data_IF_353259313576
#
_entry.id   IF_353259313576
#
_cell.length_a   1.000
_cell.length_b   1.000
_cell.length_c   1.000
_cell.angle_alpha   90.00
_cell.angle_beta   90.00
_cell.angle_gamma   90.00
#
_symmetry.space_group_name_H-M   'P 1'
#
loop_
_entity.id
_entity.type
_entity.pdbx_description
1 polymer ?
#
# COMPACT_ATOMS: atom_id res chain seq x y z
N UNK A 1 18.08 -10.49 6.50
CA UNK A 1 17.36 -9.57 7.54
C UNK A 1 16.48 -8.76 7.03
N UNK A 2 15.19 -8.73 7.37
CA UNK A 2 14.15 -8.31 6.49
C UNK A 2 14.24 -6.28 7.26
N UNK A 3 14.37 -4.89 6.56
CA UNK A 3 14.48 -4.42 7.10
C UNK A 3 12.57 -3.62 7.59
N UNK A 4 12.68 -3.00 8.87
CA UNK A 4 11.27 -2.97 9.25
C UNK A 4 10.75 -1.72 8.24
N UNK A 5 11.65 -0.74 7.27
CA UNK A 5 11.27 -0.10 6.58
C UNK A 5 10.86 -0.86 5.31
N UNK A 6 10.98 -2.07 4.81
CA UNK A 6 10.48 -2.86 3.70
C UNK A 6 9.57 -3.07 3.68
N UNK A 7 9.12 -3.83 5.62
CA UNK A 7 8.29 -4.10 5.69
C UNK A 7 6.93 -3.33 6.06
N UNK A 8 7.02 -2.08 5.77
CA UNK A 8 6.29 -0.90 6.71
C UNK A 8 5.97 -0.49 5.02
N UNK A 9 6.68 -0.31 4.50
CA UNK A 9 6.54 0.28 3.10
C UNK A 9 5.66 -0.63 2.16
N UNK A 10 5.60 -2.53 2.14
CA UNK A 10 5.05 -3.16 0.99
C UNK A 10 3.57 -3.62 1.97
N UNK A 11 3.49 -3.05 3.64
CA UNK A 11 2.38 -2.85 4.06
C UNK A 11 1.70 -1.77 3.82
N UNK A 12 1.95 -0.44 3.47
CA UNK A 12 1.56 0.71 3.45
C UNK A 12 0.80 0.36 2.14
N UNK A 13 2.24 0.06 0.62
CA UNK A 13 1.52 -0.25 -0.16
C UNK A 13 0.64 -1.06 -0.82
N UNK A 14 0.24 -2.48 0.13
CA UNK A 14 -0.96 -3.54 0.03
C UNK A 14 -2.31 -2.53 0.49
N UNK A 15 -2.01 -1.97 1.59
CA UNK A 15 -3.07 -1.43 2.50
C UNK A 15 -3.80 -0.11 1.89
N UNK A 16 -2.89 0.11 0.88
CA UNK A 16 -3.16 1.49 -0.18
C UNK A 16 -3.99 1.03 -1.69
N UNK A 17 -2.89 0.11 -2.13
CA UNK A 17 -3.88 -0.50 -3.40
C UNK A 17 -5.14 -1.12 -3.35
N UNK A 18 -5.43 -1.79 -1.91
CA UNK A 18 -6.71 -1.99 -1.23
C UNK A 18 -7.62 -1.02 -1.14
N UNK A 19 -7.63 -0.27 -0.66
CA UNK A 19 -7.78 1.37 -1.27
C UNK A 19 -8.30 1.66 -2.08
N UNK A 20 -7.54 1.72 -2.75
CA UNK A 20 -8.10 2.10 -4.61
C UNK A 20 -8.44 1.05 -4.64
N UNK A 21 -8.19 -0.06 -4.89
CA UNK A 21 -8.95 -0.77 -5.56
C UNK A 21 -10.60 -0.81 -5.18
N UNK A 22 -11.10 -0.70 -3.65
CA UNK A 22 -12.16 -0.33 -3.63
C UNK A 22 -12.78 0.91 -3.70
N UNK A 23 -12.42 2.30 -3.82
CA UNK A 23 -12.84 3.12 -4.22
C UNK A 23 -13.10 3.36 -5.62
N UNK A 24 -11.84 2.00 -6.32
CA UNK A 24 -12.44 2.15 -8.01
C UNK A 24 -13.54 0.85 -8.32
N UNK A 25 -13.69 0.59 -7.52
CA UNK A 25 -14.55 -0.36 -7.82
C UNK A 25 -16.05 0.28 -7.02
N UNK A 26 -16.36 1.16 -6.67
CA UNK A 26 -17.14 2.21 -5.97
C UNK A 26 -17.75 3.51 -6.57
N UNK A 27 -16.59 3.71 -7.63
CA UNK A 27 -16.46 4.62 -8.51
C UNK A 27 -17.57 4.10 -9.81
N UNK A 28 -16.87 3.14 -9.75
CA UNK A 28 -17.10 2.38 -11.74
C UNK A 28 -18.62 1.98 -10.90
N UNK A 29 -18.89 1.16 -9.74
CA UNK A 29 -20.25 1.17 -9.67
C UNK A 29 -21.58 2.01 -9.49
N UNK A 30 -20.90 3.41 -9.62
CA UNK A 30 -21.92 4.72 -9.20
C UNK A 30 -21.61 5.21 -10.42
N UNK A 31 -20.58 5.28 -11.76
CA UNK A 31 -20.61 5.89 -12.75
C UNK A 31 -21.63 5.29 -13.52
N UNK A 32 -21.87 3.43 -13.38
CA UNK A 32 -22.70 2.71 -13.57
C UNK A 32 -24.14 3.09 -13.61
N UNK A 33 -24.45 3.29 -12.53
CA UNK A 33 -25.85 3.35 -11.91
C UNK A 33 -26.18 5.07 -12.72
N UNK A 34 -25.45 5.83 -12.63
CA UNK A 34 -25.48 6.94 -13.49
C UNK A 34 -25.71 6.75 -14.48
N UNK A 35 -24.87 5.87 -15.89
CA UNK A 35 -25.15 6.16 -16.88
C UNK A 35 -26.27 5.14 -17.33
N UNK A 36 -26.44 4.36 -16.32
CA UNK A 36 -27.72 3.41 -16.72
C UNK A 36 -29.08 4.25 -16.51
N UNK A 37 -28.90 5.17 -15.71
CA UNK A 37 -30.14 5.99 -15.58
C UNK A 37 -30.32 7.32 -16.64
N UNK A 38 -28.95 7.75 -16.98
CA UNK A 38 -28.78 8.83 -18.12
C UNK A 38 -29.89 8.01 -19.27
N UNK A 39 -29.30 7.08 -19.94
CA UNK A 39 -29.82 6.46 -21.29
C UNK A 39 -31.17 6.02 -21.05
N UNK A 40 -31.52 5.61 -19.54
CA UNK A 40 -32.80 5.00 -19.98
C UNK A 40 -33.58 6.02 -20.54
N UNK A 41 -33.13 7.02 -19.49
CA UNK A 41 -33.77 8.85 -19.97
C UNK A 41 -33.97 9.44 -20.87
N UNK A 42 -32.60 8.53 -22.12
CA UNK A 42 -32.99 9.36 -23.00
C UNK A 42 -33.61 8.43 -24.27
N UNK A 43 -33.61 7.12 -23.84
CA UNK A 43 -34.68 5.88 -24.15
C UNK A 43 -36.18 6.53 -24.11
N UNK A 44 -36.40 7.06 -23.00
CA UNK A 44 -37.64 7.50 -22.63
C UNK A 44 -38.33 8.76 -23.36
N UNK A 45 -36.95 9.45 -23.16
CA UNK A 45 -37.57 11.17 -24.70
C UNK A 45 -37.54 10.38 -26.05
N UNK A 46 -36.50 9.79 -26.78
CA UNK A 46 -36.12 9.30 -28.01
C UNK A 46 -37.46 8.68 -28.36
N UNK A 47 -38.79 8.08 -27.16
CA UNK A 47 -39.98 7.51 -27.79
C UNK A 47 -41.01 8.12 -27.35
N UNK A 48 -40.78 9.38 -26.50
CA UNK A 48 -41.71 10.47 -26.92
C UNK A 48 -41.76 11.17 -27.79
N UNK A 49 -40.46 11.30 -27.95
CA UNK A 49 -40.52 12.40 -29.32
C UNK A 49 -40.94 12.14 -30.72
N UNK A 50 -40.98 10.59 -30.45
CA UNK A 50 -41.75 9.95 -31.88
C UNK A 50 -43.13 10.40 -32.50
N UNK A 51 -43.30 10.21 -33.56
CA UNK A 51 -44.97 10.55 -33.93
C UNK A 51 -45.86 9.30 -33.37
N UNK A 52 -46.85 9.71 -32.87
CA UNK A 52 -48.06 8.98 -32.47
C UNK A 52 -48.92 8.19 -33.45
N UNK A 53 -48.48 8.60 -34.82
CA UNK A 53 -49.48 8.60 -36.15
C UNK A 53 -48.59 7.67 -37.16
N UNK A 54 -48.09 6.58 -36.87
CA UNK A 54 -47.34 5.76 -38.39
C UNK A 54 -48.37 4.87 -39.28
N UNK A 55 -48.69 5.61 -40.38
CA UNK A 55 -49.54 5.09 -41.13
C UNK A 55 -48.89 4.31 -42.22
N UNK A 56 -47.88 4.24 -42.91
CA UNK A 56 -47.56 3.50 -43.72
C UNK A 56 -45.72 3.11 -43.16
N UNK A 57 -45.22 2.28 -44.26
CA UNK A 57 -43.86 1.67 -44.24
C UNK A 57 -43.30 2.26 -44.68
N UNK A 58 -42.12 3.28 -43.67
CA UNK A 58 -41.15 4.32 -43.98
C UNK A 58 -40.30 3.69 -44.29
N UNK A 59 -39.42 3.57 -45.31
CA UNK A 59 -38.12 2.86 -46.02
C UNK A 59 -37.31 3.45 -45.05
N UNK A 60 -36.15 3.29 -44.99
CA UNK A 60 -34.96 3.56 -43.94
C UNK A 60 -34.47 4.57 -44.65
N UNK A 61 -33.48 5.61 -44.10
CA UNK A 61 -32.97 6.69 -44.53
C UNK A 61 -31.36 6.27 -45.63
N UNK A 62 -31.45 4.55 -45.01
CA UNK A 62 -29.75 4.57 -45.30
C UNK A 62 -29.90 3.37 -46.09
N UNK A 63 -29.64 3.61 -46.98
CA UNK A 63 -29.24 2.63 -48.16
C UNK A 63 -28.68 0.87 -47.86
N UNK A 64 -29.08 -0.10 -48.14
CA UNK A 64 -28.39 -0.93 -47.54
C UNK A 64 -27.17 -1.47 -48.15
N UNK A 65 -26.29 -0.73 -48.50
CA UNK A 65 -24.92 -1.11 -48.78
C UNK A 65 -24.05 -1.39 -48.01
N UNK A 66 -22.88 -2.47 -48.59
CA UNK A 66 -22.12 -3.15 -47.59
C UNK A 66 -21.82 -2.11 -46.56
N UNK A 67 -21.71 -2.70 -45.09
CA UNK A 67 -21.05 -1.80 -44.39
C UNK A 67 -19.45 -1.46 -44.53
N UNK A 68 -19.00 -0.61 -44.68
CA UNK A 68 -17.81 0.09 -44.77
C UNK A 68 -17.25 -0.38 -43.54
N UNK A 69 -15.57 -1.02 -43.34
CA UNK A 69 -14.80 -1.32 -42.39
C UNK A 69 -15.10 -0.54 -41.13
N UNK A 70 -15.25 0.64 -41.54
CA UNK A 70 -15.72 1.73 -40.39
C UNK A 70 -16.72 1.58 -39.64
N UNK A 71 -17.74 1.29 -40.52
CA UNK A 71 -18.56 1.18 -40.03
C UNK A 71 -18.98 -0.35 -38.77
N UNK A 72 -18.63 -0.75 -39.35
CA UNK A 72 -18.69 -2.05 -38.20
C UNK A 72 -18.09 -1.81 -37.22
N UNK A 73 -17.27 -1.17 -36.97
CA UNK A 73 -16.25 -0.46 -35.45
C UNK A 73 -17.39 0.12 -34.33
N UNK A 74 -18.36 0.68 -35.07
CA UNK A 74 -18.99 1.85 -34.50
C UNK A 74 -20.78 1.22 -34.47
N UNK A 75 -21.16 0.38 -35.18
CA UNK A 75 -22.15 -0.21 -35.17
C UNK A 75 -23.07 -1.05 -34.08
N UNK A 76 -22.05 -1.27 -33.29
CA UNK A 76 -22.15 -1.81 -31.90
C UNK A 76 -22.13 -0.94 -30.30
N UNK A 77 -22.32 0.06 -30.97
CA UNK A 77 -22.89 1.83 -30.06
C UNK A 77 -23.65 2.21 -30.42
N UNK A 78 -24.56 1.73 -31.40
CA UNK A 78 -25.84 2.84 -32.04
C UNK A 78 -27.16 2.34 -31.63
N UNK A 79 -27.92 3.22 -31.42
CA UNK A 79 -29.35 2.77 -30.62
C UNK A 79 -29.86 2.63 -32.21
N UNK A 80 -30.68 0.95 -31.89
CA UNK A 80 -31.74 0.51 -32.73
C UNK A 80 -33.06 1.03 -32.39
N UNK A 81 -34.02 1.73 -33.49
CA UNK A 81 -35.30 2.03 -33.53
C UNK A 81 -35.85 0.92 -33.75
N UNK A 82 -37.28 0.03 -33.49
CA UNK A 82 -38.04 -0.75 -34.25
C UNK A 82 -39.35 -0.77 -33.99
N UNK A 83 -40.24 -0.33 -35.26
CA UNK A 83 -41.59 -0.17 -34.48
C UNK A 83 -42.73 -0.94 -35.44
N UNK A 84 -43.34 -1.61 -34.80
CA UNK A 84 -44.00 -2.68 -34.73
C UNK A 84 -45.45 -1.65 -35.49
N UNK A 85 -46.61 -2.63 -36.11
CA UNK A 85 -48.08 -2.11 -36.30
C UNK A 85 -48.50 -3.21 -35.27
N UNK A 86 -49.76 -3.08 -35.24
CA UNK A 86 -50.57 -3.91 -33.88
C UNK A 86 -50.86 -5.58 -34.94
N UNK A 87 -50.46 -5.93 -35.74
CA UNK A 87 -50.95 -6.99 -36.47
C UNK A 87 -49.14 -7.84 -36.37
N UNK A 88 -48.17 -6.96 -35.91
CA UNK A 88 -46.72 -7.85 -35.64
C UNK A 88 -46.06 -7.60 -36.68
N UNK A 89 -46.64 -6.82 -37.75
CA UNK A 89 -45.70 -6.31 -39.20
C UNK A 89 -44.63 -4.97 -39.09
N UNK A 90 -43.22 -5.44 -39.17
CA UNK A 90 -42.76 -4.31 -38.84
C UNK A 90 -42.63 -3.16 -39.93
N UNK A 91 -43.30 -1.78 -39.24
CA UNK A 91 -43.12 -0.87 -40.40
C UNK A 91 -42.02 -0.16 -40.38
N UNK A 92 -40.83 0.32 -39.64
CA UNK A 92 -39.90 0.81 -39.38
C UNK A 92 -38.35 0.30 -38.58
N UNK A 93 -37.43 0.04 -39.24
CA UNK A 93 -36.04 -0.45 -38.85
C UNK A 93 -35.08 -0.01 -38.52
N UNK A 94 -34.53 0.94 -37.91
CA UNK A 94 -33.28 1.75 -37.96
C UNK A 94 -31.89 1.42 -38.66
N UNK A 95 -31.86 -0.25 -38.33
CA UNK A 95 -30.45 -0.48 -38.43
C UNK A 95 -30.97 -2.05 -38.77
N UNK A 96 -30.01 -2.93 -39.25
CA UNK A 96 -30.17 -4.67 -39.71
C UNK A 96 -30.44 -5.56 -38.47
N UNK A 97 -29.07 -4.74 -37.32
CA UNK A 97 -29.04 -5.62 -36.51
C UNK A 97 -28.90 -5.25 -34.99
N UNK A 98 -29.33 -5.43 -33.99
CA UNK A 98 -29.35 -7.08 -33.60
C UNK A 98 -31.26 -7.75 -33.96
N UNK A 99 -31.04 -9.03 -34.12
CA UNK A 99 -32.65 -9.26 -33.94
C UNK A 99 -33.07 -9.39 -32.75
N UNK A 100 -34.11 -8.15 -32.61
CA UNK A 100 -34.51 -7.86 -31.35
C UNK A 100 -35.62 -9.14 -30.98
N UNK A 101 -36.19 -9.76 -30.11
CA UNK A 101 -37.24 -10.20 -29.95
C UNK A 101 -38.29 -9.93 -29.97
N UNK A 102 -39.08 -10.82 -31.46
CA UNK A 102 -40.15 -10.20 -31.58
C UNK A 102 -41.50 -9.49 -30.42
N UNK A 103 -41.53 -10.31 -29.86
CA UNK A 103 -42.11 -10.18 -28.57
C UNK A 103 -42.20 -9.05 -28.13
N UNK A 104 -42.55 -7.70 -28.41
CA UNK A 104 -41.91 -6.37 -27.09
C UNK A 104 -43.12 -6.57 -25.88
N UNK A 105 -42.11 -6.91 -24.87
CA UNK A 105 -42.33 -6.67 -23.10
C UNK A 105 -42.81 -5.11 -23.32
N UNK A 106 -43.66 -4.20 -22.99
CA UNK A 106 -44.08 -3.25 -22.88
C UNK A 106 -42.83 -2.38 -21.29
N UNK A 107 -42.18 -1.35 -21.74
CA UNK A 107 -41.35 -0.87 -20.58
C UNK A 107 -40.29 -1.47 -20.91
N UNK A 108 -38.96 -1.43 -20.14
CA UNK A 108 -37.74 -2.17 -19.82
C UNK A 108 -37.73 -3.23 -19.57
N UNK A 109 -36.71 -3.93 -20.79
CA UNK A 109 -36.43 -5.43 -20.74
C UNK A 109 -35.31 -5.41 -21.40
N UNK A 110 -34.05 -6.64 -21.07
CA UNK A 110 -32.70 -6.94 -21.39
C UNK A 110 -32.85 -8.26 -22.47
N UNK A 111 -32.45 -8.12 -23.48
CA UNK A 111 -32.18 -9.06 -24.07
C UNK A 111 -30.66 -9.51 -24.52
N UNK A 112 -30.87 -10.93 -24.69
CA UNK A 112 -29.21 -11.28 -24.92
C UNK A 112 -28.95 -11.61 -26.53
N UNK A 113 -28.24 -11.41 -27.30
CA UNK A 113 -28.27 -10.88 -28.70
C UNK A 113 -26.72 -11.94 -28.90
N UNK A 114 -26.51 -11.88 -30.45
CA UNK A 114 -25.38 -12.17 -30.35
C UNK A 114 -24.45 -10.98 -30.36
N UNK A 115 -24.54 -9.63 -30.49
CA UNK A 115 -23.93 -8.93 -30.34
C UNK A 115 -23.64 -8.19 -29.09
N UNK A 116 -23.95 -8.93 -28.17
CA UNK A 116 -23.93 -9.04 -26.35
C UNK A 116 -25.57 -9.27 -25.66
N UNK A 117 -25.23 -7.62 -24.68
CA UNK A 117 -26.28 -7.55 -23.89
C UNK A 117 -26.98 -6.35 -24.16
N UNK A 118 -28.32 -6.48 -24.70
CA UNK A 118 -28.86 -4.96 -25.29
C UNK A 118 -30.28 -4.73 -23.74
N UNK A 119 -30.18 -3.55 -23.99
CA UNK A 119 -31.05 -3.26 -22.99
C UNK A 119 -32.61 -2.37 -24.01
N UNK A 120 -33.80 -2.55 -23.67
CA UNK A 120 -35.15 -2.77 -24.58
C UNK A 120 -35.98 -1.94 -24.07
N UNK A 121 -36.27 -0.61 -24.75
CA UNK A 121 -37.25 0.01 -24.21
C UNK A 121 -38.38 -0.07 -25.09
N UNK A 122 -39.73 -0.31 -24.76
CA UNK A 122 -41.12 -0.81 -25.84
C UNK A 122 -41.78 -0.19 -25.12
N UNK A 123 -42.41 0.89 -26.21
CA UNK A 123 -44.03 1.36 -25.74
C UNK A 123 -45.11 1.43 -26.81
N UNK A 124 -46.25 1.55 -26.57
CA UNK A 124 -47.06 1.57 -27.47
C UNK A 124 -47.97 2.82 -27.67
N UNK A 125 -47.58 3.19 -29.14
CA UNK A 125 -48.02 4.44 -29.49
C UNK A 125 -48.89 4.36 -30.22
N UNK A 126 -50.35 4.48 -29.73
CA UNK A 126 -51.71 4.06 -30.81
C UNK A 126 -51.65 2.35 -30.98
N UNK A 127 -51.78 2.55 -32.35
CA UNK A 127 -52.03 0.69 -32.70
C UNK A 127 -50.91 0.36 -32.85
N UNK A 128 -49.50 1.24 -33.11
CA UNK A 128 -48.29 0.89 -33.36
C UNK A 128 -47.46 0.31 -31.91
N UNK A 129 -46.26 -0.21 -32.04
CA UNK A 129 -45.09 -0.75 -30.70
C UNK A 129 -43.64 -0.14 -31.54
N UNK A 130 -43.91 1.00 -30.60
CA UNK A 130 -42.32 1.36 -30.93
C UNK A 130 -41.39 0.28 -29.95
N UNK A 131 -40.17 -0.24 -30.06
CA UNK A 131 -39.11 -0.88 -29.52
C UNK A 131 -37.74 -0.05 -29.45
N UNK A 132 -36.78 0.65 -28.85
CA UNK A 132 -35.93 1.28 -28.44
C UNK A 132 -34.79 0.48 -28.28
N UNK A 133 -33.64 -0.02 -28.91
CA UNK A 133 -32.96 -0.55 -28.05
C UNK A 133 -30.92 -0.13 -28.16
N UNK A 134 -30.39 -0.33 -27.17
CA UNK A 134 -29.58 0.17 -26.99
C UNK A 134 -28.13 -1.15 -25.96
N UNK A 135 -27.12 -0.93 -26.95
CA UNK A 135 -25.79 -1.96 -26.35
C UNK A 135 -25.48 -1.37 -24.86
N UNK A 136 -25.58 -2.64 -23.60
CA UNK A 136 -25.25 -2.11 -22.80
C UNK A 136 -23.49 -2.05 -22.49
N UNK A 137 -22.92 -2.59 -23.49
CA UNK A 137 -21.47 -2.13 -23.74
C UNK A 137 -21.19 -0.86 -23.70
N UNK A 138 -22.25 0.04 -24.68
CA UNK A 138 -21.75 1.98 -24.93
C UNK A 138 -22.25 2.46 -23.17
N UNK A 139 -22.81 1.30 -21.92
CA UNK A 139 -23.14 1.88 -21.03
C UNK A 139 -21.78 1.93 -20.28
N UNK A 140 -21.22 0.24 -20.53
CA UNK A 140 -19.77 0.41 -19.72
C UNK A 140 -18.81 1.08 -20.00
N UNK A 141 -18.22 0.87 -21.17
CA UNK A 141 -17.17 1.84 -21.65
C UNK A 141 -17.48 3.25 -21.64
N UNK A 142 -18.50 4.05 -21.34
CA UNK A 142 -18.76 5.38 -20.40
C UNK A 142 -18.39 5.37 -19.34
N UNK A 143 -18.93 4.75 -17.96
CA UNK A 143 -18.78 4.07 -16.92
C UNK A 143 -17.06 3.98 -16.64
N UNK A 144 -16.50 3.10 -17.59
CA UNK A 144 -15.03 2.53 -17.72
C UNK A 144 -13.98 4.30 -18.13
N UNK A 145 -14.39 4.55 -18.71
CA UNK A 145 -13.88 6.06 -18.74
C UNK A 145 -13.70 7.43 -17.60
N UNK A 146 -15.15 7.05 -17.16
CA UNK A 146 -15.75 8.17 -16.57
C UNK A 146 -14.88 7.83 -15.26
N UNK A 147 -14.99 6.51 -14.39
CA UNK A 147 -13.74 5.99 -13.87
C UNK A 147 -12.63 6.08 -13.80
N UNK A 148 -11.54 6.11 -14.87
CA UNK A 148 -10.77 5.95 -15.29
C UNK A 148 -10.12 7.33 -14.98
N UNK A 149 -11.04 8.44 -15.74
CA UNK A 149 -10.83 9.94 -15.79
C UNK A 149 -10.80 10.44 -14.12
N UNK A 150 -11.53 10.08 -12.98
CA UNK A 150 -11.55 10.22 -11.80
C UNK A 150 -10.59 9.39 -11.02
N UNK A 151 -9.99 8.09 -11.31
CA UNK A 151 -9.02 7.30 -10.93
C UNK A 151 -7.59 7.39 -10.89
N UNK A 152 -7.26 8.22 -12.17
CA UNK A 152 -5.94 8.07 -12.77
C UNK A 152 -5.22 9.25 -12.28
N UNK A 153 -5.89 10.20 -11.53
CA UNK A 153 -5.15 11.27 -10.73
C UNK A 153 -4.43 10.68 -9.42
N UNK A 154 -5.24 10.27 -9.05
CA UNK A 154 -5.51 9.40 -7.34
C UNK A 154 -4.06 8.10 -7.93
N UNK A 155 -4.23 7.46 -8.78
CA UNK A 155 -3.48 6.46 -9.52
C UNK A 155 -1.63 7.07 -9.09
N UNK A 156 -1.88 8.46 -9.58
CA UNK A 156 -0.66 8.71 -10.06
C UNK A 156 0.54 9.90 -8.77
N UNK A 157 -0.81 10.12 -7.33
CA UNK A 157 -0.50 10.51 -6.48
C UNK A 157 0.17 9.41 -5.75
N UNK A 158 -0.32 8.39 -6.09
CA UNK A 158 0.41 7.19 -5.02
C UNK A 158 1.67 6.79 -5.20
N UNK A 159 2.72 6.67 -5.92
CA UNK A 159 4.10 6.81 -5.85
C UNK A 159 4.49 7.95 -5.08
N UNK A 160 4.18 8.98 -5.85
CA UNK A 160 4.50 10.45 -5.09
C UNK A 160 4.51 10.07 -2.91
N UNK A 161 3.25 9.90 -2.79
CA UNK A 161 2.66 9.31 -1.19
C UNK A 161 3.94 8.19 -1.13
N UNK A 162 4.08 7.23 -1.81
CA UNK A 162 5.03 6.61 -1.24
C UNK A 162 6.50 6.81 -1.00
N UNK A 163 7.10 7.37 -2.06
CA UNK A 163 8.12 8.22 -2.19
C UNK A 163 8.74 9.03 -1.03
N UNK A 164 7.77 9.89 -0.42
CA UNK A 164 7.76 10.93 0.49
C UNK A 164 7.46 10.15 1.64
N UNK A 165 6.85 9.32 1.97
CA UNK A 165 6.96 8.69 3.10
C UNK A 165 8.54 7.33 3.15
N UNK A 166 8.85 7.11 2.37
CA UNK A 166 9.94 6.44 2.20
C UNK A 166 11.14 7.50 2.65
N UNK A 167 11.05 9.11 2.06
CA UNK A 167 11.89 9.93 2.63
C UNK A 167 11.64 10.43 4.32
N UNK A 168 10.39 10.14 4.52
CA UNK A 168 10.22 10.30 5.97
C UNK A 168 10.86 9.81 6.86
N UNK A 169 10.65 8.33 6.90
CA UNK A 169 10.97 7.46 7.47
C UNK A 169 12.30 6.57 7.30
N UNK A 170 12.76 7.35 6.04
CA UNK A 170 14.55 6.83 6.17
C UNK A 170 15.19 7.91 6.75
N UNK A 171 14.47 9.34 6.56
CA UNK A 171 15.15 10.31 7.55
C UNK A 171 14.86 10.37 8.93
N UNK A 172 13.86 9.94 9.60
CA UNK A 172 13.07 10.03 10.84
C UNK A 172 14.45 8.60 11.52
N UNK A 173 14.39 7.69 10.80
CA UNK A 173 15.13 6.27 11.36
C UNK A 173 16.57 6.62 11.69
N UNK A 174 17.29 7.68 10.27
CA UNK A 174 18.87 8.01 10.79
C UNK A 174 19.05 8.03 12.32
N UNK A 175 18.25 8.58 13.17
CA UNK A 175 19.27 9.00 14.47
C UNK A 175 19.81 7.86 15.07
N UNK A 176 18.92 6.73 15.03
CA UNK A 176 18.81 5.11 15.53
C UNK A 176 19.79 4.80 15.25
N UNK A 177 20.13 4.62 13.60
CA UNK A 177 21.29 3.82 13.18
C UNK A 177 22.54 4.61 13.72
N UNK A 178 22.63 6.05 14.09
CA UNK A 178 23.67 6.22 14.11
C UNK A 178 24.24 6.17 15.74
N UNK A 179 22.96 5.99 16.80
CA UNK A 179 22.86 5.58 18.12
C UNK A 179 23.86 4.07 17.87
N UNK A 180 22.97 3.12 17.49
CA UNK A 180 23.40 2.11 16.80
C UNK A 180 25.09 1.70 16.80
N UNK A 181 25.02 2.49 15.50
CA UNK A 181 26.42 2.44 15.10
C UNK A 181 27.92 2.92 16.33
N UNK A 182 27.51 4.18 17.41
CA UNK A 182 28.35 4.45 18.32
C UNK A 182 27.99 3.75 19.37
N UNK A 183 27.05 2.41 19.56
CA UNK A 183 27.00 1.70 20.65
C UNK A 183 28.27 0.91 20.32
N UNK A 184 27.67 0.06 19.18
CA UNK A 184 28.52 -0.93 18.59
C UNK A 184 30.15 -0.65 18.62
N UNK A 185 30.95 0.41 17.98
CA UNK A 185 32.04 0.95 18.19
C UNK A 185 32.49 1.38 19.29
N UNK A 186 32.16 0.81 20.64
CA UNK A 186 32.39 0.99 21.65
C UNK A 186 33.21 -0.14 22.58
N UNK A 187 34.07 0.00 22.87
CA UNK A 187 34.67 -1.01 23.53
C UNK A 187 35.27 -0.54 25.28
N UNK A 188 35.23 -1.59 26.09
CA UNK A 188 35.30 -1.49 27.46
C UNK A 188 36.17 -0.53 28.20
N UNK A 189 37.19 -0.02 27.20
CA UNK A 189 37.73 1.60 26.99
C UNK A 189 37.46 2.42 27.04
N UNK A 190 36.16 2.56 26.26
CA UNK A 190 35.71 3.87 25.67
C UNK A 190 34.36 3.97 26.15
N UNK A 191 33.87 4.19 27.47
CA UNK A 191 32.24 4.58 27.36
C UNK A 191 32.13 5.94 27.73
N UNK A 192 32.80 6.81 26.82
CA UNK A 192 32.12 7.85 26.71
C UNK A 192 30.88 8.08 26.16
N UNK A 193 29.92 9.02 27.18
CA UNK A 193 28.46 9.35 26.95
C UNK A 193 28.36 9.47 25.22
N UNK A 194 26.86 8.96 24.78
CA UNK A 194 26.46 9.41 23.10
C UNK A 194 26.23 10.74 23.08
N UNK A 195 26.51 11.27 21.78
CA UNK A 195 25.96 12.31 21.68
C UNK A 195 24.61 12.74 21.67
N UNK A 196 24.16 13.41 22.31
CA UNK A 196 22.71 13.92 22.41
C UNK A 196 22.30 15.09 21.50
N UNK A 197 22.95 15.79 20.70
CA UNK A 197 22.79 16.90 20.14
C UNK A 197 21.91 16.51 18.95
N UNK A 198 20.64 17.40 18.24
CA UNK A 198 19.90 17.04 17.55
C UNK A 198 19.10 15.98 17.50
N UNK A 199 18.58 15.35 18.68
CA UNK A 199 18.46 13.85 18.74
C UNK A 199 16.45 14.39 18.46
N UNK A 200 15.64 13.64 17.70
CA UNK A 200 13.87 13.96 17.95
C UNK A 200 13.34 13.22 19.18
N UNK A 201 12.60 14.47 19.83
CA UNK A 201 11.95 13.93 21.08
C UNK A 201 11.44 13.30 21.60
N UNK A 202 11.32 11.79 20.98
CA UNK A 202 10.90 10.46 20.90
C UNK A 202 12.41 9.44 21.10
N UNK A 203 13.55 10.00 20.60
CA UNK A 203 14.63 9.16 20.69
C UNK A 203 15.24 9.69 22.36
N UNK A 204 15.32 10.82 22.34
CA UNK A 204 16.27 11.59 23.58
C UNK A 204 15.65 10.20 25.13
N UNK A 205 15.48 9.94 25.45
CA UNK A 205 14.50 8.64 26.58
C UNK A 205 15.50 7.71 26.53
N UNK A 206 15.51 7.29 25.31
CA UNK A 206 16.89 6.24 25.40
C UNK A 206 17.62 6.19 25.27
N UNK A 207 18.06 7.62 24.49
CA UNK A 207 19.78 8.04 24.56
C UNK A 207 19.90 8.25 26.20
N UNK A 208 19.09 8.73 26.68
CA UNK A 208 19.59 9.19 28.29
C UNK A 208 19.67 7.72 28.98
N UNK A 209 18.83 7.13 28.99
CA UNK A 209 19.00 5.77 29.83
C UNK A 209 19.72 4.68 28.99
N UNK A 210 20.54 5.28 27.82
CA UNK A 210 21.96 4.20 27.43
C UNK A 210 23.24 4.50 27.84
N UNK A 211 23.34 6.02 28.39
CA UNK A 211 23.97 7.20 28.69
C UNK A 211 24.48 6.95 30.53
N UNK A 212 23.09 6.66 30.93
CA UNK A 212 22.88 6.46 32.58
C UNK A 212 23.65 5.07 32.94
N UNK A 213 23.43 4.20 31.70
CA UNK A 213 24.03 2.50 31.92
C UNK A 213 25.29 2.58 31.57
N UNK A 214 25.69 2.96 30.55
CA UNK A 214 27.22 3.19 30.53
C UNK A 214 27.97 4.11 31.74
N UNK A 215 27.72 4.77 32.20
CA UNK A 215 28.19 5.71 33.49
C UNK A 215 28.05 5.11 34.50
N UNK A 216 27.27 4.12 34.91
CA UNK A 216 27.26 2.85 36.21
C UNK A 216 28.31 1.68 35.38
N UNK A 217 28.52 1.36 34.94
CA UNK A 217 29.23 0.56 34.19
C UNK A 217 30.98 0.89 34.28
N UNK A 218 31.16 2.36 33.79
CA UNK A 218 32.50 3.12 33.78
C UNK A 218 32.83 3.35 35.22
N UNK A 219 32.30 3.36 36.20
CA UNK A 219 31.99 3.38 37.33
C UNK A 219 32.25 1.99 38.12
N UNK A 220 31.61 0.99 37.96
CA UNK A 220 31.81 -0.28 38.79
C UNK A 220 33.09 -1.04 37.80
N UNK A 221 33.54 -0.43 36.42
CA UNK A 221 34.91 -1.07 35.88
C UNK A 221 36.08 -0.53 36.57
N UNK A 222 35.81 1.21 37.33
CA UNK A 222 36.86 1.81 37.88
C UNK A 222 37.20 1.49 39.19
N UNK A 223 35.89 1.15 40.05
CA UNK A 223 36.08 0.75 41.39
C UNK A 223 36.56 -1.03 41.32
N UNK A 224 36.50 -1.54 40.30
CA UNK A 224 37.27 -3.15 39.89
C UNK A 224 38.54 -2.55 40.12
N UNK A 225 39.04 -1.84 38.80
CA UNK A 225 40.49 -1.55 39.10
C UNK A 225 41.15 -1.43 39.94
N UNK A 226 40.15 -0.45 40.87
CA UNK A 226 40.97 0.60 42.13
C UNK A 226 41.68 -1.27 43.14
N UNK A 227 40.18 -1.83 43.57
CA UNK A 227 40.54 -3.27 44.22
C UNK A 227 41.84 -3.74 43.65
N UNK A 228 41.68 -4.08 42.48
CA UNK A 228 42.71 -4.63 41.76
C UNK A 228 44.14 -4.39 42.30
N UNK A 229 44.43 -3.06 41.98
CA UNK A 229 45.49 -2.21 42.44
C UNK A 229 45.82 -2.31 43.34
N UNK A 230 45.10 -2.38 44.67
CA UNK A 230 45.18 -1.90 46.11
C UNK A 230 45.42 -3.14 46.80
N UNK A 231 44.73 -4.55 45.90
CA UNK A 231 45.32 -6.06 46.36
C UNK A 231 46.60 -6.36 45.86
N UNK A 232 47.25 -5.53 44.67
CA UNK A 232 48.30 -6.17 44.16
C UNK A 232 49.31 -5.52 44.87
N UNK A 233 48.83 -3.79 45.99
CA UNK A 233 49.76 -3.37 46.46
C UNK A 233 49.95 -4.01 47.80
N UNK A 234 48.48 -4.70 48.35
CA UNK A 234 48.60 -5.02 49.51
C UNK A 234 49.26 -6.74 49.65
N UNK A 235 49.65 -7.30 48.52
CA UNK A 235 50.15 -8.37 48.43
C UNK A 235 51.84 -8.19 48.37
N UNK A 236 51.80 -7.22 47.49
CA UNK A 236 53.47 -6.97 47.62
C UNK A 236 54.20 -7.43 49.24
N UNK A 237 53.62 -6.17 49.75
CA UNK A 237 54.49 -6.07 51.20
C UNK A 237 54.58 -6.97 52.18
N UNK A 238 53.95 -7.96 52.06
CA UNK A 238 54.12 -9.40 52.47
C UNK A 238 55.01 -10.49 51.85
N UNK A 239 54.66 -10.28 50.65
CA UNK A 239 55.85 -11.41 49.90
C UNK A 239 57.07 -10.73 49.99
N UNK A 240 57.40 -9.40 49.95
CA UNK A 240 59.10 -8.64 49.93
C UNK A 240 59.20 -8.59 51.11
N UNK A 241 58.50 -8.75 52.63
CA UNK A 241 58.99 -8.90 53.75
C UNK A 241 59.90 -10.35 53.86
N UNK A 242 58.65 -11.64 53.68
CA UNK A 242 58.58 -13.11 53.16
C UNK A 242 60.12 -13.30 52.65
N UNK A 243 60.58 -12.98 51.17
CA UNK A 243 62.06 -13.08 50.46
C UNK A 243 62.60 -12.57 51.31
N UNK A 244 62.54 -11.00 52.06
CA UNK A 244 63.85 -10.86 52.95
C UNK A 244 63.90 -12.14 54.23
N UNK A 245 62.76 -12.40 54.30
CA UNK A 245 63.16 -13.19 56.01
C UNK A 245 63.34 -14.46 55.07
N UNK A 246 63.63 -14.88 54.29
CA UNK A 246 64.09 -15.89 53.09
C UNK A 246 65.51 -15.86 52.41
N UNK A 247 65.98 -14.64 52.83
CA UNK A 247 67.57 -14.02 52.42
C UNK A 247 68.30 -14.08 53.62
N UNK A 248 67.28 -13.97 54.85
CA UNK A 248 68.37 -14.22 55.63
C UNK A 248 68.59 -15.63 56.30
N UNK A 249 67.60 -15.97 56.15
CA UNK A 249 68.38 -17.69 56.65
C UNK A 249 68.99 -17.84 55.27
N UNK A 250 68.77 -17.69 53.96
CA UNK A 250 69.94 -18.18 52.92
C UNK A 250 71.11 -17.82 53.97
N UNK A 251 71.46 -16.79 54.03
CA UNK A 251 72.89 -15.66 54.40
C UNK A 251 72.95 -16.05 55.88
N UNK A 252 72.38 -16.82 56.48
CA UNK A 252 73.02 -17.38 58.10
C UNK A 252 74.18 -18.45 57.88
N UNK A 253 75.48 -17.73 58.36
CA UNK A 253 76.87 -18.47 58.79
C UNK A 253 76.90 -19.57 59.55
N UNK A 254 75.94 -19.64 61.04
CA UNK A 254 76.20 -20.69 61.69
C UNK A 254 74.76 -21.20 62.20
N UNK A 255 74.88 -22.38 63.01
CA UNK A 255 73.38 -23.79 62.97
C UNK A 255 72.45 -22.45 63.68
N UNK A 256 72.70 -21.83 64.73
CA UNK A 256 72.37 -21.35 65.63
C UNK A 256 71.27 -20.14 64.78
N UNK A 257 72.29 -19.46 64.24
CA UNK A 257 71.41 -17.70 63.52
C UNK A 257 70.72 -18.20 62.12
N UNK A 258 70.93 -19.25 61.82
CA UNK A 258 69.66 -19.98 61.06
C UNK A 258 68.66 -20.44 61.61
N UNK A 259 68.75 -21.75 62.85
CA UNK A 259 67.56 -21.51 63.55
C UNK A 259 66.51 -20.18 64.09
N UNK A 260 67.40 -19.48 64.29
CA UNK A 260 66.78 -17.76 64.54
C UNK A 260 65.90 -17.57 63.60
N UNK A 261 66.35 -17.12 62.66
CA UNK A 261 66.23 -16.74 61.17
C UNK A 261 64.82 -17.67 61.12
N UNK A 262 64.59 -19.13 60.73
CA UNK A 262 63.65 -19.61 60.88
C UNK A 262 62.36 -20.00 61.83
N UNK A 263 62.68 -19.59 62.97
CA UNK A 263 61.89 -19.23 63.87
C UNK A 263 60.83 -17.78 63.70
N UNK A 264 61.59 -16.76 63.41
CA UNK A 264 61.25 -15.69 62.77
C UNK A 264 60.19 -15.66 61.58
N UNK A 265 60.02 -16.90 60.98
CA UNK A 265 59.60 -16.99 59.58
C UNK A 265 58.28 -18.01 59.73
N UNK A 266 58.10 -18.23 61.02
CA UNK A 266 57.04 -19.31 61.70
C UNK A 266 56.42 -18.52 62.63
N UNK A 267 56.16 -16.83 63.00
CA UNK A 267 55.41 -16.28 63.61
C UNK A 267 54.33 -15.94 62.28
#
# INVERSE_FOLDING_TARGET
MRSIQRTLLWWLAAGLAVGIAVATALIYGQARQEANALFDYQMKQLAAALPSQFSAPVAPPFDSGSPTGADLLHADEDVVIHIWDGSGRSLYLSHSHPALPPQAELGFSNAQTNSGEWRIYSVQLGPAVVQIAQPMSARRTLAAHMALRTVAPLLLLLPLLGWLVWLAVGRGLRPLREIASEVSARDANTLAPLSVRNMPEEIAPLSDALNQLLGRLAHAIDTQRAFVADAAHALRTPLAALQLQAQLVERAESAEARQEAVGQLRQ
#
